data_IF_582824135879
#
_entry.id   IF_582824135879
#
_cell.length_a   1.000
_cell.length_b   1.000
_cell.length_c   1.000
_cell.angle_alpha   90.00
_cell.angle_beta   90.00
_cell.angle_gamma   90.00
#
_symmetry.space_group_name_H-M   'P 1'
#
loop_
_entity.id
_entity.type
_entity.pdbx_description
1 polymer ?
#
# COMPACT_ATOMS: atom_id res chain seq x y z
N UNK A 1 14.14 -14.97 -2.51
CA UNK A 1 12.82 -14.89 -2.04
C UNK A 1 12.65 -14.47 -0.84
N UNK A 2 12.01 -13.64 0.02
CA UNK A 2 11.23 -13.72 1.71
C UNK A 2 9.91 -14.34 1.33
N UNK A 3 9.76 -15.81 2.29
CA UNK A 3 8.51 -16.70 2.11
C UNK A 3 7.62 -15.97 3.38
N UNK A 4 6.44 -15.07 2.74
CA UNK A 4 5.54 -14.45 3.70
C UNK A 4 4.04 -15.17 3.57
N UNK A 5 3.57 -16.07 3.94
CA UNK A 5 2.15 -16.89 4.02
C UNK A 5 1.08 -15.70 3.44
N UNK A 6 0.07 -15.86 2.69
CA UNK A 6 -0.99 -15.11 2.05
C UNK A 6 -2.12 -15.12 3.10
N UNK A 7 -2.13 -16.22 4.53
CA UNK A 7 -2.75 -16.06 5.52
C UNK A 7 -2.52 -15.35 6.87
N UNK A 8 -1.19 -15.20 6.96
CA UNK A 8 -0.75 -14.25 8.08
C UNK A 8 0.75 -13.33 7.97
N UNK A 9 0.60 -12.63 6.67
CA UNK A 9 1.29 -12.19 6.26
C UNK A 9 2.32 -10.91 7.25
N UNK A 10 1.79 -10.50 8.19
CA UNK A 10 2.01 -9.31 9.10
C UNK A 10 2.78 -10.25 10.39
N UNK A 11 2.07 -11.43 10.75
CA UNK A 11 2.80 -12.41 11.88
C UNK A 11 4.27 -12.59 11.39
N UNK A 12 4.47 -13.22 10.02
CA UNK A 12 5.46 -13.67 9.76
C UNK A 12 6.49 -12.71 9.13
N UNK A 13 6.33 -11.71 8.92
CA UNK A 13 7.06 -10.46 8.90
C UNK A 13 7.38 -9.95 10.26
N UNK A 14 6.38 -9.81 11.14
CA UNK A 14 7.22 -9.52 12.79
C UNK A 14 7.86 -10.68 12.88
N UNK A 15 8.09 -12.15 12.88
CA UNK A 15 8.73 -12.94 12.93
C UNK A 15 10.32 -13.21 12.82
N UNK A 16 10.31 -12.27 11.08
CA UNK A 16 11.54 -12.14 10.48
C UNK A 16 12.08 -11.34 10.87
N UNK A 17 11.52 -9.95 11.04
CA UNK A 17 12.14 -8.83 11.79
C UNK A 17 12.18 -8.95 13.15
N UNK A 18 12.07 -10.49 13.62
CA UNK A 18 12.07 -10.41 15.33
C UNK A 18 11.55 -9.10 16.14
N UNK A 19 10.29 -8.96 15.77
CA UNK A 19 9.84 -7.72 16.58
C UNK A 19 8.32 -8.02 16.89
N UNK A 20 7.85 -7.57 17.89
CA UNK A 20 6.28 -8.08 18.59
C UNK A 20 5.82 -7.69 17.78
N UNK A 21 3.86 -7.93 17.23
CA UNK A 21 2.75 -7.94 16.60
C UNK A 21 2.38 -6.30 17.64
N UNK A 22 1.92 -5.70 16.77
CA UNK A 22 1.23 -4.48 17.07
C UNK A 22 -0.16 -4.59 17.76
N UNK A 23 -0.32 -5.77 17.67
CA UNK A 23 -2.00 -6.40 18.80
C UNK A 23 -1.06 -6.31 20.31
N UNK A 24 0.04 -6.64 20.23
CA UNK A 24 0.55 -6.89 21.68
C UNK A 24 0.84 -5.38 22.36
N UNK A 25 0.71 -4.42 21.66
CA UNK A 25 0.87 -2.54 22.51
C UNK A 25 -0.69 -3.02 22.92
N UNK A 26 -1.57 -3.20 24.02
CA UNK A 26 -2.54 -2.92 24.31
C UNK A 26 -2.46 -1.93 24.92
N UNK A 27 -0.84 -1.23 25.58
CA UNK A 27 -1.39 0.48 25.92
C UNK A 27 -1.67 0.95 25.11
N UNK A 28 -1.23 1.47 23.73
CA UNK A 28 -1.95 2.49 22.88
C UNK A 28 -3.40 2.51 22.27
N UNK A 29 -3.92 3.46 22.60
CA UNK A 29 -5.40 3.83 21.83
C UNK A 29 -4.81 4.02 20.31
N UNK A 30 -4.02 3.23 19.42
CA UNK A 30 -4.42 3.17 17.86
C UNK A 30 -5.62 3.27 17.16
N UNK A 31 -5.83 4.12 16.36
CA UNK A 31 -6.40 4.37 15.74
C UNK A 31 -6.92 2.86 14.32
N UNK A 32 -7.71 1.88 14.24
CA UNK A 32 -7.72 0.68 13.28
C UNK A 32 -6.93 1.18 11.98
N UNK A 33 -6.79 2.85 11.75
CA UNK A 33 -6.06 2.84 10.90
C UNK A 33 -4.77 2.44 10.65
N UNK A 34 -4.56 3.45 11.38
CA UNK A 34 -3.07 3.36 11.95
C UNK A 34 -2.45 2.28 12.38
N UNK A 35 -3.38 1.25 12.92
CA UNK A 35 -2.93 0.18 13.25
C UNK A 35 -2.85 -0.79 11.73
N UNK A 36 -3.71 -0.69 10.82
CA UNK A 36 -3.59 -1.83 9.27
C UNK A 36 -2.31 -0.49 8.71
N UNK A 37 -1.89 0.67 8.75
CA UNK A 37 -0.78 1.39 8.00
C UNK A 37 0.31 0.40 8.68
N UNK A 38 0.86 0.43 9.67
CA UNK A 38 1.93 -0.22 10.49
C UNK A 38 1.88 -1.72 9.97
N UNK A 39 0.94 -2.89 9.97
CA UNK A 39 1.01 -3.90 9.47
C UNK A 39 1.53 -4.15 8.23
N UNK A 40 1.10 -2.88 6.90
CA UNK A 40 1.52 -2.93 5.61
C UNK A 40 2.84 -2.14 5.84
N UNK A 41 3.47 -1.30 6.62
CA UNK A 41 4.44 -0.60 6.96
C UNK A 41 5.56 -1.98 7.47
N UNK A 42 5.17 -2.93 7.92
CA UNK A 42 6.18 -4.05 8.58
C UNK A 42 6.33 -5.31 7.48
N UNK A 43 5.40 -5.20 6.44
CA UNK A 43 5.41 -6.37 5.46
C UNK A 43 6.47 -5.94 4.32
N UNK A 44 6.16 -4.50 4.53
CA UNK A 44 7.06 -3.48 3.29
C UNK A 44 8.33 -3.93 3.57
N UNK A 45 8.91 -3.46 4.56
CA UNK A 45 9.90 -3.54 5.10
C UNK A 45 10.82 -5.30 5.38
N UNK A 46 9.72 -5.91 5.51
CA UNK A 46 10.03 -7.15 5.65
C UNK A 46 10.69 -7.45 4.54
N UNK A 47 10.01 -7.54 3.46
CA UNK A 47 10.53 -7.68 1.92
C UNK A 47 11.37 -7.04 1.08
N UNK A 48 11.54 -5.76 1.53
CA UNK A 48 12.65 -4.81 1.14
C UNK A 48 13.81 -5.09 1.92
N UNK A 49 14.10 -5.76 2.94
CA UNK A 49 14.96 -5.41 3.82
C UNK A 49 15.34 -4.19 4.57
N UNK A 50 16.75 -4.10 4.43
CA UNK A 50 17.51 -2.92 4.41
C UNK A 50 17.22 -1.80 3.62
N UNK A 51 16.59 -2.19 2.37
CA UNK A 51 17.10 -1.11 1.37
C UNK A 51 15.79 0.05 1.72
N UNK A 52 16.34 1.23 1.07
CA UNK A 52 15.86 2.61 1.72
C UNK A 52 16.12 3.18 0.56
N UNK A 53 15.04 4.07 -0.11
CA UNK A 53 15.81 5.17 -0.87
C UNK A 53 16.46 6.12 -0.39
N UNK A 54 17.50 6.59 -1.32
CA UNK A 54 18.25 7.40 -1.43
C UNK A 54 17.63 8.70 -2.54
N UNK A 55 16.71 9.58 -1.59
CA UNK A 55 16.59 10.62 -2.14
C UNK A 55 17.37 11.39 -3.07
N UNK A 56 18.88 11.65 -3.04
CA UNK A 56 19.30 12.22 -3.74
C UNK A 56 20.11 11.78 -4.74
N UNK A 57 19.60 10.33 -5.05
CA UNK A 57 19.56 9.61 -6.34
C UNK A 57 18.83 9.35 -7.26
N UNK A 58 18.90 10.30 -8.48
CA UNK A 58 17.76 10.53 -9.40
C UNK A 58 17.82 9.34 -10.32
N UNK A 59 19.03 8.20 -10.62
CA UNK A 59 18.66 7.14 -11.17
C UNK A 59 17.89 6.14 -10.69
N UNK A 60 17.72 5.93 -9.34
CA UNK A 60 17.36 4.93 -8.64
C UNK A 60 15.69 4.44 -8.91
N UNK A 61 14.88 3.93 -9.98
CA UNK A 61 13.68 3.49 -9.80
C UNK A 61 13.34 2.92 -8.35
N UNK A 62 12.07 2.98 -8.57
CA UNK A 62 11.65 3.20 -7.21
C UNK A 62 10.29 2.99 -7.59
N UNK A 63 9.98 1.49 -7.10
CA UNK A 63 8.45 0.69 -7.81
C UNK A 63 7.64 0.68 -6.54
N UNK A 64 6.46 0.79 -6.62
CA UNK A 64 5.34 1.38 -5.62
C UNK A 64 3.91 0.71 -6.32
N UNK A 65 3.01 0.04 -5.44
CA UNK A 65 1.90 -0.25 -5.42
C UNK A 65 0.75 0.86 -6.01
N UNK A 66 0.78 0.15 -7.17
CA UNK A 66 -0.76 0.94 -7.89
C UNK A 66 -2.07 -0.02 -8.77
N UNK A 67 -2.38 0.59 -9.09
CA UNK A 67 -4.28 -0.47 -9.65
C UNK A 67 -4.89 0.81 -10.17
N UNK A 68 -6.59 0.00 -10.23
CA UNK A 68 -7.25 0.63 -10.65
C UNK A 68 -8.69 -0.10 -9.84
N UNK A 69 -9.47 1.24 -9.67
CA UNK A 69 -10.62 0.94 -8.82
C UNK A 69 -11.83 0.98 -10.06
N UNK A 70 -12.19 -0.18 -10.28
CA UNK A 70 -13.60 -0.10 -11.91
C UNK A 70 -14.39 0.43 -10.50
N UNK A 71 -15.16 1.30 -11.36
CA UNK A 71 -16.37 1.53 -10.83
C UNK A 71 -17.94 1.24 -11.37
N UNK A 72 -17.53 0.77 -12.66
CA UNK A 72 -18.78 0.08 -14.31
C UNK A 72 -19.39 -0.50 -13.46
N UNK A 73 -19.73 -1.46 -12.05
CA UNK A 73 -20.24 -2.14 -11.22
C UNK A 73 -21.27 -1.38 -9.92
N UNK A 74 -21.93 -0.45 -10.66
CA UNK A 74 -23.00 0.60 -10.33
C UNK A 74 -22.70 1.03 -7.91
N UNK A 75 -21.76 1.06 -8.09
CA UNK A 75 -21.27 1.55 -6.35
C UNK A 75 -21.72 2.98 -6.39
N UNK A 76 -22.08 3.99 -5.71
CA UNK A 76 -22.08 5.11 -5.54
C UNK A 76 -21.22 5.50 -4.92
N UNK A 77 -20.07 5.19 -4.60
CA UNK A 77 -18.71 5.15 -3.53
C UNK A 77 -17.85 5.40 -4.36
N UNK A 78 -17.06 6.68 -3.90
CA UNK A 78 -16.28 7.32 -4.26
C UNK A 78 -14.99 7.18 -3.98
N UNK A 79 -14.50 6.46 -4.63
CA UNK A 79 -12.99 6.50 -4.67
C UNK A 79 -12.46 7.63 -4.83
N UNK A 80 -12.07 7.92 -3.18
CA UNK A 80 -10.83 9.33 -2.83
C UNK A 80 -11.35 10.52 -3.69
N UNK A 81 -11.66 11.39 -3.53
CA UNK A 81 -11.66 12.32 -3.95
C UNK A 81 -10.80 13.67 -4.18
N UNK A 82 -10.21 13.28 -5.21
CA UNK A 82 -9.10 14.40 -5.55
C UNK A 82 -9.47 15.32 -6.96
N UNK A 83 -10.13 16.73 -6.14
CA UNK A 83 -10.57 17.81 -6.88
C UNK A 83 -9.25 18.64 -7.35
N UNK A 84 -10.08 18.92 -8.82
CA UNK A 84 -8.67 20.25 -9.19
C UNK A 84 -9.92 20.77 -10.06
N UNK A 85 -10.08 22.08 -9.70
CA UNK A 85 -10.72 23.05 -9.95
C UNK A 85 -9.96 24.37 -10.82
N UNK A 86 -10.56 24.44 -11.85
CA UNK A 86 -9.77 25.19 -13.04
C UNK A 86 -11.26 26.33 -13.72
N UNK A 87 -10.76 27.48 -13.81
CA UNK A 87 -11.19 28.20 -14.67
C UNK A 87 -11.02 28.99 -15.81
N UNK A 88 -9.79 28.64 -16.26
CA UNK A 88 -9.56 28.87 -17.68
C UNK A 88 -8.77 27.87 -18.31
N UNK A 89 -9.54 26.22 -17.80
CA UNK A 89 -9.04 24.93 -18.98
C UNK A 89 -8.22 24.27 -17.76
N UNK A 90 -8.78 22.65 -18.10
CA UNK A 90 -7.66 22.08 -17.75
C UNK A 90 -7.08 21.23 -19.19
N UNK A 91 -6.00 21.23 -19.53
CA UNK A 91 -5.46 20.87 -20.42
C UNK A 91 -5.47 19.29 -20.42
N UNK A 92 -4.82 18.08 -21.06
CA UNK A 92 -4.19 16.67 -19.91
C UNK A 92 -3.67 16.99 -18.99
N UNK A 93 -3.82 16.62 -18.23
CA UNK A 93 -4.33 16.86 -16.52
C UNK A 93 -4.10 15.30 -15.65
N UNK A 94 -2.84 14.82 -15.23
CA UNK A 94 -2.90 14.07 -14.37
C UNK A 94 -2.47 13.78 -13.33
N UNK A 95 -2.85 13.05 -11.89
CA UNK A 95 -2.17 13.54 -10.43
C UNK A 95 -2.10 11.60 -10.18
N UNK A 96 -0.48 11.67 -10.10
CA UNK A 96 -0.30 10.31 -9.18
C UNK A 96 -0.40 10.33 -7.93
N UNK A 97 -0.88 9.21 -6.99
CA UNK A 97 -0.88 9.37 -5.55
C UNK A 97 0.37 8.08 -5.42
N UNK A 98 1.11 8.67 -4.33
CA UNK A 98 2.03 7.26 -4.86
C UNK A 98 1.64 7.61 -2.62
N UNK A 99 2.47 5.86 -2.25
CA UNK A 99 2.32 5.51 -0.98
C UNK A 99 3.88 5.46 -0.87
N UNK A 100 4.21 5.61 0.65
CA UNK A 100 5.54 5.55 0.98
C UNK A 100 5.56 4.42 1.34
N UNK A 101 5.27 2.89 1.04
CA UNK A 101 5.34 1.95 0.82
C UNK A 101 6.33 1.46 -0.90
N UNK A 102 7.32 1.44 -0.48
CA UNK A 102 8.33 1.35 -1.90
C UNK A 102 9.27 0.30 -1.78
N UNK A 103 9.62 -0.13 -3.26
CA UNK A 103 10.05 -1.59 -3.31
C UNK A 103 11.25 -1.37 -4.38
N UNK A 104 12.54 -1.40 -4.30
CA UNK A 104 13.69 -1.71 -5.24
C UNK A 104 13.65 -2.18 -6.35
N UNK A 105 12.65 -3.37 -6.37
CA UNK A 105 12.29 -4.37 -7.48
C UNK A 105 11.14 -4.30 -7.77
N UNK A 106 10.61 -4.33 -9.15
CA UNK A 106 9.16 -4.60 -9.38
C UNK A 106 8.60 -5.65 -8.63
N UNK A 107 9.26 -7.09 -9.02
CA UNK A 107 8.61 -7.69 -8.30
C UNK A 107 8.30 -8.38 -6.88
N UNK A 108 9.74 -7.12 -6.21
CA UNK A 108 8.57 -7.08 -4.74
C UNK A 108 6.98 -6.03 -4.71
N UNK A 109 7.15 -4.84 -5.34
CA UNK A 109 5.80 -4.59 -5.33
C UNK A 109 4.43 -5.47 -5.64
N UNK A 110 4.69 -6.46 -6.59
CA UNK A 110 3.90 -7.54 -7.11
C UNK A 110 4.01 -8.06 -6.13
N UNK A 111 4.47 -8.80 -5.64
CA UNK A 111 4.60 -9.73 -4.19
C UNK A 111 3.25 -9.06 -3.25
N UNK A 112 4.01 -7.88 -2.73
CA UNK A 112 3.55 -6.77 -1.68
C UNK A 112 1.97 -6.92 -2.04
N UNK A 113 1.69 -6.61 -3.27
CA UNK A 113 0.40 -5.62 -3.78
C UNK A 113 -0.38 -6.79 -3.33
N UNK A 114 -0.13 -8.05 -4.18
CA UNK A 114 -0.71 -9.27 -4.01
C UNK A 114 -1.51 -9.77 -2.80
N UNK A 115 -0.11 -9.51 -1.70
CA UNK A 115 -0.41 -9.97 -0.11
C UNK A 115 -1.07 -9.08 0.26
N UNK A 116 -0.50 -7.84 0.28
CA UNK A 116 -1.35 -7.35 1.13
C UNK A 116 -3.05 -6.22 0.93
N UNK A 117 -3.29 -7.09 -0.81
CA UNK A 117 -4.25 -6.16 -1.54
C UNK A 117 -5.66 -5.43 -0.51
N UNK A 118 -6.34 -6.81 0.89
CA UNK A 118 -7.07 -6.46 1.45
C UNK A 118 -6.83 -4.76 2.20
N UNK A 119 -5.66 -5.01 2.90
CA UNK A 119 -5.17 -3.78 3.80
C UNK A 119 -5.01 -2.88 3.05
N UNK A 120 -4.87 -2.84 1.88
CA UNK A 120 -4.07 -1.73 1.03
C UNK A 120 -5.43 -0.69 0.90
N UNK A 121 -6.51 -1.74 -0.19
CA UNK A 121 -7.95 -1.18 -0.50
C UNK A 121 -8.22 -0.59 0.94
N UNK A 122 -8.05 -1.21 2.30
CA UNK A 122 -8.82 -0.41 3.22
C UNK A 122 -7.99 0.63 3.53
N UNK A 123 -6.72 0.88 3.73
CA UNK A 123 -5.61 1.83 3.94
C UNK A 123 -5.85 3.06 2.76
N UNK A 124 -5.87 2.72 1.50
CA UNK A 124 -6.01 3.82 0.78
C UNK A 124 -7.70 4.55 0.31
N UNK A 125 -8.73 3.67 0.58
CA UNK A 125 -9.78 3.91 0.23
C UNK A 125 -10.89 4.03 0.99
N UNK A 126 -10.30 3.64 2.12
CA UNK A 126 -11.65 2.89 3.58
C UNK A 126 -12.81 2.19 3.17
N UNK A 127 -12.42 1.19 1.75
CA UNK A 127 -12.93 0.09 1.60
C UNK A 127 -12.65 -1.60 2.05
N UNK A 128 -14.04 -2.26 1.79
CA UNK A 128 -13.07 -3.77 1.92
C UNK A 128 -13.58 -4.56 1.18
N UNK A 129 -14.06 -3.77 0.14
CA UNK A 129 -14.15 -4.62 -1.70
C UNK A 129 -13.37 -4.95 -2.61
N UNK A 130 -11.68 -4.85 -2.20
CA UNK A 130 -10.72 -5.60 -2.73
C UNK A 130 -10.65 -6.44 -3.85
N UNK A 131 -11.38 -7.21 -3.78
CA UNK A 131 -11.87 -7.97 -5.42
C UNK A 131 -12.05 -6.87 -6.51
N UNK A 132 -12.90 -5.87 -6.20
CA UNK A 132 -12.68 -4.84 -7.09
C UNK A 132 -11.27 -3.98 -7.54
N UNK A 133 -10.64 -4.16 -6.53
CA UNK A 133 -9.04 -3.28 -6.53
C UNK A 133 -8.51 -4.31 -7.61
N UNK A 134 -8.06 -3.75 -9.01
CA UNK A 134 -7.21 -4.31 -10.08
C UNK A 134 -5.51 -4.29 -9.54
N UNK A 135 -4.69 -4.80 -9.34
CA UNK A 135 -3.49 -4.09 -9.85
C UNK A 135 -3.06 -4.24 -10.71
N UNK A 136 -1.93 -2.97 -11.03
CA UNK A 136 -1.55 -2.80 -12.07
C UNK A 136 -0.11 -2.98 -11.97
N UNK A 137 0.81 -3.23 -12.95
CA UNK A 137 2.27 -3.41 -13.04
C UNK A 137 2.37 -3.28 -14.27
#
# INVERSE_FOLDING_TARGET
MVELSKEHPYEDACKLLKISPVANYKSYKLSDETRNFIKLETIAKAIRGDWKPDLSDERTVRYFVWGWVYTDHRSKESAGLLAVRSYDGLGHSFATVGTSLEFKEESQAEMFGELCKPMLCKHLFNRDDHERFKLNW
#
